data_IF_064191027959
#
_entry.id   IF_064191027959
#
_cell.length_a   1.000
_cell.length_b   1.000
_cell.length_c   1.000
_cell.angle_alpha   90.00
_cell.angle_beta   90.00
_cell.angle_gamma   90.00
#
_symmetry.space_group_name_H-M   'P 1'
#
loop_
_entity.id
_entity.type
_entity.pdbx_description
1 polymer ?
#
# COMPACT_ATOMS: atom_id res chain seq x y z
N UNK A 1 -15.72 -36.43 -25.04
CA UNK A 1 -16.22 -35.42 -24.59
C UNK A 1 -16.61 -34.88 -23.57
N UNK A 2 -16.11 -35.27 -22.31
CA UNK A 2 -16.68 -35.03 -21.58
C UNK A 2 -15.89 -33.49 -21.02
N UNK A 3 -16.87 -32.60 -20.36
CA UNK A 3 -16.76 -31.04 -19.99
C UNK A 3 -16.49 -31.36 -18.65
N UNK A 4 -15.01 -30.73 -18.32
CA UNK A 4 -14.80 -30.77 -16.87
C UNK A 4 -14.68 -28.95 -16.82
N UNK A 5 -15.79 -28.28 -16.21
CA UNK A 5 -15.79 -27.24 -15.79
C UNK A 5 -15.55 -27.47 -14.28
N UNK A 6 -14.18 -27.45 -13.76
CA UNK A 6 -13.49 -27.68 -12.42
C UNK A 6 -14.01 -26.10 -12.10
N UNK A 7 -14.61 -26.15 -10.87
CA UNK A 7 -15.74 -25.27 -9.84
C UNK A 7 -14.32 -24.84 -9.37
N UNK A 8 -14.07 -23.74 -8.56
CA UNK A 8 -13.27 -23.24 -8.33
C UNK A 8 -13.86 -22.88 -6.49
N UNK A 9 -12.72 -23.52 -6.07
CA UNK A 9 -13.50 -23.74 -4.41
C UNK A 9 -13.34 -22.20 -4.02
N UNK A 10 -14.42 -21.69 -3.41
CA UNK A 10 -14.48 -20.05 -2.82
C UNK A 10 -13.75 -20.61 -1.31
N UNK A 11 -13.10 -20.22 -1.05
CA UNK A 11 -12.85 -20.09 0.76
C UNK A 11 -13.93 -19.84 1.24
N UNK A 12 -14.06 -20.39 2.63
CA UNK A 12 -15.24 -20.27 3.11
C UNK A 12 -15.67 -18.79 3.57
N UNK A 13 -16.38 -17.69 3.79
CA UNK A 13 -15.92 -16.52 4.26
C UNK A 13 -16.53 -16.85 6.17
N UNK A 14 -15.73 -17.47 7.05
CA UNK A 14 -16.03 -17.24 8.23
C UNK A 14 -15.27 -16.45 9.15
N UNK A 15 -15.80 -15.11 8.92
CA UNK A 15 -15.47 -13.89 10.11
C UNK A 15 -16.88 -13.74 10.35
N UNK A 16 -17.20 -13.64 11.42
CA UNK A 16 -18.74 -13.76 11.87
C UNK A 16 -18.91 -12.01 11.74
N UNK A 17 -19.84 -11.70 11.34
CA UNK A 17 -20.19 -10.03 10.81
C UNK A 17 -19.97 -9.07 11.78
N UNK A 18 -19.97 -9.27 12.87
CA UNK A 18 -19.51 -8.51 14.55
C UNK A 18 -18.99 -7.44 15.08
N UNK A 19 -17.43 -8.22 14.16
CA UNK A 19 -16.37 -7.44 14.71
C UNK A 19 -15.39 -7.10 13.64
N UNK A 20 -15.78 -7.30 12.17
CA UNK A 20 -15.35 -6.66 11.08
C UNK A 20 -14.93 -5.40 11.13
N UNK A 21 -13.41 -5.14 11.54
CA UNK A 21 -13.34 -3.72 10.73
C UNK A 21 -12.70 -3.31 9.67
N UNK A 22 -12.47 -2.24 8.97
CA UNK A 22 -12.16 -2.15 7.80
C UNK A 22 -11.05 -0.84 7.90
N UNK A 23 -9.95 -1.08 6.95
CA UNK A 23 -8.89 0.12 6.57
C UNK A 23 -8.97 0.84 5.49
N UNK A 24 -9.54 1.92 5.36
CA UNK A 24 -9.77 2.61 4.30
C UNK A 24 -8.89 2.99 3.79
N UNK A 25 -8.58 3.20 2.68
CA UNK A 25 -7.53 3.97 1.69
C UNK A 25 -8.54 5.24 0.97
N UNK A 26 -8.02 6.48 1.39
CA UNK A 26 -9.06 7.64 0.58
C UNK A 26 -7.60 8.14 -0.37
N UNK A 27 -8.59 8.29 -1.41
CA UNK A 27 -7.70 9.32 -2.55
C UNK A 27 -8.41 10.68 -2.71
N UNK A 28 -8.13 11.57 -2.18
CA UNK A 28 -8.78 12.59 -1.99
C UNK A 28 -9.20 13.41 -3.64
N UNK A 29 -7.88 13.30 -4.40
CA UNK A 29 -7.66 14.03 -5.15
C UNK A 29 -6.49 13.28 -6.19
N UNK A 30 -6.58 12.99 -7.71
CA UNK A 30 -5.58 13.00 -8.20
C UNK A 30 -4.36 14.37 -8.83
N UNK A 31 -5.16 15.74 -8.23
CA UNK A 31 -4.09 16.49 -8.37
C UNK A 31 -2.89 16.24 -7.51
N UNK A 32 -1.62 16.76 -7.84
CA UNK A 32 -0.34 17.16 -7.20
C UNK A 32 0.30 18.24 -7.96
N UNK A 33 0.75 18.72 -7.01
CA UNK A 33 2.24 19.49 -7.28
C UNK A 33 3.49 18.71 -8.21
N UNK A 34 3.77 17.62 -8.19
CA UNK A 34 4.63 16.83 -8.70
C UNK A 34 4.26 15.90 -9.72
N UNK A 35 5.37 15.14 -10.71
CA UNK A 35 4.63 14.54 -11.83
C UNK A 35 5.65 13.23 -12.26
N UNK A 36 6.08 12.84 -11.38
CA UNK A 36 7.02 11.53 -11.24
C UNK A 36 6.47 10.60 -11.72
N UNK A 37 7.50 10.49 -12.78
CA UNK A 37 7.54 9.24 -14.03
C UNK A 37 6.72 7.64 -14.00
N UNK A 38 6.98 7.52 -12.64
CA UNK A 38 6.72 5.78 -12.20
C UNK A 38 5.54 5.88 -11.25
N UNK A 39 4.70 7.18 -11.29
CA UNK A 39 3.62 7.39 -10.29
C UNK A 39 2.11 6.44 -10.97
N UNK A 40 1.58 5.93 -10.41
CA UNK A 40 0.56 5.49 -11.11
C UNK A 40 -0.62 6.09 -11.56
N UNK A 41 -0.67 7.20 -10.65
CA UNK A 41 -1.88 8.40 -11.13
C UNK A 41 -2.29 8.28 -11.94
N UNK A 42 -3.28 8.89 -12.96
CA UNK A 42 -3.38 9.53 -14.11
C UNK A 42 -2.42 11.36 -13.80
N UNK A 43 -2.20 12.00 -14.37
CA UNK A 43 -1.86 13.21 -13.98
C UNK A 43 -2.46 13.99 -14.91
N UNK A 44 -3.35 13.90 -16.09
CA UNK A 44 -4.36 14.17 -17.12
C UNK A 44 -5.75 14.57 -16.06
N UNK A 45 -5.97 13.94 -15.16
CA UNK A 45 -7.21 14.35 -14.52
C UNK A 45 -7.00 14.71 -13.17
N UNK A 46 -8.30 15.24 -13.17
CA UNK A 46 -8.28 16.40 -11.92
C UNK A 46 -9.60 15.79 -10.80
N UNK A 47 -10.18 14.32 -10.95
CA UNK A 47 -10.94 13.83 -10.26
C UNK A 47 -10.87 14.07 -8.68
N UNK A 48 -12.19 14.55 -7.83
CA UNK A 48 -11.67 14.66 -6.53
C UNK A 48 -13.23 13.93 -5.76
N UNK A 49 -13.16 13.78 -4.58
CA UNK A 49 -13.61 13.39 -3.25
C UNK A 49 -14.22 14.49 -2.92
N UNK A 50 -15.81 14.76 -3.05
CA UNK A 50 -16.67 15.94 -1.58
C UNK A 50 -16.48 15.69 -0.53
N UNK A 51 -16.46 16.45 0.37
CA UNK A 51 -16.78 16.16 1.73
C UNK A 51 -17.60 15.42 2.17
N UNK A 52 -19.46 15.23 1.98
CA UNK A 52 -19.83 14.46 1.69
C UNK A 52 -19.69 13.09 1.15
N UNK A 53 -19.58 12.85 0.14
CA UNK A 53 -18.88 11.53 -0.04
C UNK A 53 -18.13 10.66 1.13
N UNK A 54 -17.12 11.82 1.49
CA UNK A 54 -16.30 10.94 2.40
C UNK A 54 -16.80 10.56 3.41
N UNK A 55 -18.08 11.31 3.98
CA UNK A 55 -19.01 11.36 5.24
C UNK A 55 -19.88 10.13 4.75
N UNK A 56 -20.03 9.77 3.71
CA UNK A 56 -21.21 8.76 3.15
C UNK A 56 -20.10 7.62 3.64
N UNK A 57 -19.17 7.53 3.80
CA UNK A 57 -18.14 6.02 3.19
C UNK A 57 -17.76 6.00 4.80
N UNK A 58 -18.09 7.09 5.72
CA UNK A 58 -17.21 6.62 7.23
C UNK A 58 -18.72 6.51 8.09
N UNK A 59 -20.04 6.97 7.62
CA UNK A 59 -21.16 6.40 8.28
C UNK A 59 -21.91 5.18 8.03
N UNK A 60 -21.19 4.47 6.63
CA UNK A 60 -21.34 2.83 6.11
C UNK A 60 -20.84 1.92 6.60
N UNK A 61 -19.82 2.03 6.60
CA UNK A 61 -18.38 0.85 7.01
C UNK A 61 -17.73 1.34 8.34
N UNK A 62 -17.35 0.16 9.32
CA UNK A 62 -16.77 0.62 10.30
C UNK A 62 -15.21 0.72 9.98
N UNK A 63 -14.90 2.15 9.96
CA UNK A 63 -13.73 2.18 9.63
C UNK A 63 -12.79 2.26 10.78
N UNK A 64 -11.59 1.50 10.95
CA UNK A 64 -10.55 2.00 11.96
C UNK A 64 -9.81 2.19 11.76
N UNK A 65 -9.38 2.52 10.34
CA UNK A 65 -8.20 3.44 10.27
C UNK A 65 -8.45 4.11 8.57
N UNK A 66 -7.74 5.64 8.50
CA UNK A 66 -8.24 6.14 7.20
C UNK A 66 -6.75 6.39 6.91
N UNK A 67 -6.07 5.98 5.86
CA UNK A 67 -4.93 6.71 5.08
C UNK A 67 -5.51 7.33 4.04
N UNK A 68 -4.86 8.60 3.76
CA UNK A 68 -5.13 9.39 2.54
C UNK A 68 -3.79 9.33 2.06
N UNK A 69 -3.99 9.11 1.03
CA UNK A 69 -3.12 8.52 -0.20
C UNK A 69 -3.85 8.81 -2.10
N UNK A 70 -3.04 8.88 -3.02
CA UNK A 70 -3.63 9.34 -3.93
C UNK A 70 -3.29 10.54 -4.09
N UNK A 71 -2.57 11.13 -5.43
CA UNK A 71 -2.33 12.49 -5.27
C UNK A 71 -1.28 12.98 -4.07
N UNK A 72 -1.46 14.35 -4.27
CA UNK A 72 -0.96 15.15 -3.29
C UNK A 72 -2.17 16.01 -1.96
N UNK A 73 -2.78 15.14 -0.94
CA UNK A 73 -4.03 15.45 -0.46
C UNK A 73 -4.18 17.16 -0.36
N UNK A 74 -3.72 17.72 0.10
CA UNK A 74 -3.62 19.76 0.00
C UNK A 74 -3.85 20.18 -1.06
N UNK A 75 -3.89 19.64 -2.46
CA UNK A 75 -3.94 20.07 -3.45
C UNK A 75 -5.55 20.17 -3.82
N UNK A 76 -6.41 19.58 -3.15
CA UNK A 76 -7.48 19.47 -3.02
C UNK A 76 -8.40 20.72 -2.13
N UNK A 77 -9.47 20.93 -2.72
CA UNK A 77 -10.03 22.88 -2.53
C UNK A 77 -9.74 22.42 -0.80
N UNK A 78 -10.92 21.59 -0.77
CA UNK A 78 -12.00 21.28 0.81
C UNK A 78 -11.12 20.14 1.47
N UNK A 79 -9.47 20.36 1.15
CA UNK A 79 -8.74 19.50 2.15
C UNK A 79 -8.40 19.90 3.74
N UNK A 80 -8.63 20.94 4.44
CA UNK A 80 -9.03 21.67 5.25
C UNK A 80 -10.57 21.00 5.81
N UNK A 81 -11.27 21.25 5.26
CA UNK A 81 -12.75 20.71 5.83
C UNK A 81 -12.89 19.38 6.06
N UNK A 82 -12.21 18.65 5.01
CA UNK A 82 -12.40 16.89 5.17
C UNK A 82 -11.74 16.44 6.42
N UNK A 83 -10.31 16.89 6.21
CA UNK A 83 -9.41 16.93 7.66
C UNK A 83 -10.06 17.00 8.91
N UNK A 84 -10.82 18.44 8.71
CA UNK A 84 -11.50 18.90 10.18
C UNK A 84 -12.51 17.60 10.25
N UNK A 85 -13.15 17.02 10.13
CA UNK A 85 -14.22 16.14 9.73
C UNK A 85 -13.58 14.86 10.24
N UNK A 86 -12.53 14.79 9.18
CA UNK A 86 -11.85 13.44 9.32
C UNK A 86 -11.09 13.07 11.51
N UNK A 87 -10.95 14.29 12.01
CA UNK A 87 -10.30 14.57 12.97
C UNK A 87 -11.55 14.16 13.99
N UNK A 88 -12.77 14.34 14.08
CA UNK A 88 -13.79 14.26 14.63
C UNK A 88 -14.06 12.61 14.53
N UNK A 89 -13.84 11.40 14.17
CA UNK A 89 -13.78 10.01 13.90
C UNK A 89 -12.99 9.38 14.59
N UNK A 90 -13.63 8.05 14.92
CA UNK A 90 -12.84 7.27 16.25
C UNK A 90 -12.10 6.48 14.91
N UNK A 91 -11.23 6.73 14.62
CA UNK A 91 -10.50 6.31 13.23
C UNK A 91 -8.69 6.72 13.46
N UNK A 92 -7.50 5.79 13.09
CA UNK A 92 -6.31 6.19 13.42
C UNK A 92 -6.24 6.63 11.52
N UNK A 93 -5.90 7.98 11.83
CA UNK A 93 -5.59 8.80 10.30
C UNK A 93 -4.21 8.53 10.19
N UNK A 94 -3.45 8.35 9.26
CA UNK A 94 -2.70 7.96 8.15
C UNK A 94 -2.46 9.35 7.20
N UNK A 95 -1.30 10.16 6.70
CA UNK A 95 -1.36 10.36 5.41
C UNK A 95 -0.10 10.19 4.73
N UNK A 96 -0.10 9.86 3.42
CA UNK A 96 1.40 9.46 2.41
C UNK A 96 1.40 11.04 1.79
N UNK A 97 2.24 11.64 2.09
CA UNK A 97 2.91 12.73 1.21
C UNK A 97 3.81 12.92 0.65
N UNK A 98 4.58 13.56 -0.40
CA UNK A 98 5.96 14.02 -0.99
C UNK A 98 6.19 15.27 -0.18
N UNK A 99 5.55 15.75 1.04
CA UNK A 99 5.65 16.89 2.14
C UNK A 99 5.06 18.34 1.79
N UNK A 100 4.33 17.91 0.70
CA UNK A 100 3.82 19.37 -0.02
C UNK A 100 2.49 20.00 1.17
N UNK A 101 1.60 18.60 1.59
CA UNK A 101 0.54 18.57 1.96
C UNK A 101 1.04 18.79 3.32
N UNK A 102 1.91 18.77 3.77
CA UNK A 102 2.51 18.42 5.60
C UNK A 102 3.08 19.73 5.66
N UNK A 103 3.56 20.28 4.41
CA UNK A 103 4.41 21.93 4.95
C UNK A 103 3.17 23.04 5.02
N UNK A 104 2.25 22.80 4.54
CA UNK A 104 1.00 23.45 4.70
C UNK A 104 -0.33 23.24 5.85
N UNK A 105 -0.02 22.42 6.74
CA UNK A 105 -0.42 22.27 7.91
C UNK A 105 -0.03 22.59 8.99
N UNK A 106 -1.15 23.27 10.13
CA UNK A 106 -0.69 23.90 11.57
C UNK A 106 -0.17 22.64 12.11
N UNK A 107 0.91 22.91 13.49
CA UNK A 107 1.17 21.64 14.17
C UNK A 107 -0.14 21.44 14.93
N UNK A 108 -0.90 21.90 15.35
CA UNK A 108 -2.14 20.81 15.80
C UNK A 108 -2.95 20.00 15.13
N UNK A 109 -2.75 20.37 13.62
CA UNK A 109 -3.50 19.48 12.42
C UNK A 109 -2.50 18.34 11.99
N UNK A 110 -1.51 18.45 12.59
CA UNK A 110 -0.40 17.53 12.36
C UNK A 110 -0.17 17.01 13.45
N UNK A 111 -0.45 16.48 14.79
CA UNK A 111 -0.84 16.43 15.75
C UNK A 111 -2.24 15.14 15.80
N UNK A 112 -3.11 15.48 14.74
CA UNK A 112 -3.95 14.77 14.66
C UNK A 112 -3.67 13.41 14.01
N UNK A 113 -2.50 13.37 12.98
CA UNK A 113 -2.07 11.81 12.87
C UNK A 113 -1.54 10.82 13.70
N UNK A 114 -1.68 9.72 13.46
CA UNK A 114 -1.09 8.75 13.97
C UNK A 114 -0.27 8.24 13.11
N UNK A 115 0.29 8.65 12.46
CA UNK A 115 1.24 8.61 11.45
C UNK A 115 1.30 9.26 10.02
N UNK A 116 2.42 10.05 9.76
CA UNK A 116 2.89 10.61 8.71
C UNK A 116 3.94 9.83 7.71
N UNK A 117 3.16 9.45 6.39
CA UNK A 117 4.48 8.76 5.44
C UNK A 117 5.30 9.95 4.67
N UNK A 118 6.27 9.63 4.27
CA UNK A 118 6.83 10.72 3.56
C UNK A 118 7.81 9.96 2.52
N UNK A 119 7.09 10.46 1.34
CA UNK A 119 7.67 9.41 -0.43
C UNK A 119 9.63 10.11 -0.11
N UNK A 120 9.96 9.26 0.04
CA UNK A 120 11.55 8.79 -0.04
C UNK A 120 11.77 7.78 -0.95
N UNK A 121 12.60 7.60 -2.14
CA UNK A 121 12.59 6.52 -3.04
C UNK A 121 14.49 5.81 -2.64
N UNK A 122 15.16 7.21 -2.93
CA UNK A 122 16.27 7.27 -2.73
C UNK A 122 17.59 8.05 -2.10
N UNK A 123 18.76 7.44 -1.81
CA UNK A 123 19.38 7.76 -0.12
C UNK A 123 19.83 8.96 -0.94
N UNK A 124 19.85 9.76 -1.74
CA UNK A 124 20.85 11.14 -2.22
C UNK A 124 19.93 12.45 -2.30
N UNK A 125 20.04 13.63 -2.59
CA UNK A 125 19.29 14.76 -2.66
C UNK A 125 19.18 14.70 -4.14
N UNK A 126 20.50 14.58 -4.71
CA UNK A 126 20.56 14.58 -6.41
C UNK A 126 19.68 13.27 -6.94
N UNK A 127 19.26 12.09 -6.72
CA UNK A 127 18.66 11.31 -7.13
C UNK A 127 17.53 11.08 -6.47
N UNK A 128 17.01 11.60 -5.73
CA UNK A 128 15.39 12.21 -4.94
C UNK A 128 15.05 13.08 -5.72
N UNK A 129 16.09 14.52 -6.03
CA UNK A 129 15.57 15.39 -6.69
C UNK A 129 14.81 15.07 -8.29
N UNK A 130 15.89 14.23 -8.64
CA UNK A 130 16.12 14.12 -10.56
C UNK A 130 14.64 13.51 -10.58
N UNK A 131 14.24 11.97 -9.46
CA UNK A 131 13.06 11.61 -10.24
C UNK A 131 11.83 11.84 -9.03
N UNK A 132 12.12 12.99 -8.37
CA UNK A 132 10.68 13.19 -7.58
C UNK A 132 9.95 14.89 -8.23
N UNK A 133 11.62 15.86 -8.17
CA UNK A 133 11.32 17.28 -8.72
C UNK A 133 12.47 17.68 -7.49
N UNK A 134 12.73 19.11 -8.07
CA UNK A 134 14.07 19.57 -7.30
C UNK A 134 12.93 19.94 -6.16
N UNK A 135 13.98 20.10 -4.89
CA UNK A 135 14.14 20.56 -3.39
C UNK A 135 12.97 19.33 -3.37
N UNK A 136 12.58 18.56 -3.54
CA UNK A 136 11.57 17.56 -2.76
C UNK A 136 12.35 16.47 -1.42
N UNK A 137 13.71 16.50 -1.79
CA UNK A 137 14.67 16.22 -0.55
C UNK A 137 14.27 16.71 0.66
N UNK A 138 14.95 17.95 0.36
CA UNK A 138 14.87 19.33 1.87
C UNK A 138 14.00 18.85 2.20
N UNK A 139 12.60 19.61 1.55
CA UNK A 139 11.49 19.35 2.34
C UNK A 139 10.95 18.37 2.79
N UNK A 140 11.10 17.45 2.53
CA UNK A 140 10.53 15.93 2.92
C UNK A 140 11.34 16.06 4.62
N UNK A 141 12.83 16.21 4.59
CA UNK A 141 13.61 15.96 5.80
C UNK A 141 13.53 17.61 6.44
N UNK A 142 13.11 18.71 6.06
CA UNK A 142 12.73 19.47 7.19
C UNK A 142 11.21 18.89 7.45
N UNK A 143 10.25 18.64 7.13
CA UNK A 143 8.93 18.22 7.40
C UNK A 143 8.85 16.99 8.17
N UNK A 144 9.72 15.90 7.89
CA UNK A 144 10.12 14.84 8.88
C UNK A 144 10.32 15.12 10.46
N UNK A 145 11.42 16.29 10.49
CA UNK A 145 12.42 16.74 11.11
C UNK A 145 10.57 17.39 12.07
N UNK A 146 10.40 18.36 11.84
CA UNK A 146 8.96 19.06 12.46
C UNK A 146 7.84 18.11 13.04
N UNK A 147 7.80 17.11 11.98
CA UNK A 147 7.09 16.15 12.70
C UNK A 147 7.39 15.54 13.85
N UNK A 148 8.96 14.81 14.09
CA UNK A 148 9.39 14.37 14.98
C UNK A 148 9.91 15.41 16.44
N UNK A 149 9.98 16.66 16.20
CA UNK A 149 9.84 17.71 17.24
C UNK A 149 8.53 17.94 17.94
N UNK A 150 7.54 17.62 17.02
CA UNK A 150 5.99 18.12 18.12
C UNK A 150 5.67 16.56 18.39
N UNK A 151 6.30 15.36 18.12
CA UNK A 151 5.85 14.12 18.92
C UNK A 151 4.96 13.28 17.75
N UNK A 152 4.91 13.58 16.82
CA UNK A 152 4.10 12.87 15.65
C UNK A 152 4.78 12.09 14.98
N UNK A 153 4.51 10.30 14.80
CA UNK A 153 5.38 9.79 14.81
C UNK A 153 5.16 9.73 12.83
N UNK A 154 6.14 9.28 12.16
CA UNK A 154 7.23 9.36 10.91
C UNK A 154 6.91 7.92 10.19
N UNK A 155 6.90 7.43 9.23
CA UNK A 155 7.47 6.55 8.27
C UNK A 155 7.58 6.87 6.96
N UNK A 156 9.06 6.36 6.58
CA UNK A 156 9.79 6.60 4.99
C UNK A 156 8.89 5.86 4.53
N UNK A 157 8.38 5.60 3.26
CA UNK A 157 7.74 5.23 1.87
C UNK A 157 8.44 5.13 0.73
N UNK A 158 9.01 4.10 0.67
CA UNK A 158 9.60 3.46 -0.97
C UNK A 158 8.96 3.25 -1.53
N UNK A 159 9.49 2.97 -2.86
CA UNK A 159 8.80 2.19 -4.34
C UNK A 159 10.29 1.28 -4.85
N UNK A 160 10.09 0.17 -4.27
CA UNK A 160 10.87 -0.71 -5.01
C UNK A 160 11.32 -0.73 -6.76
N UNK A 161 12.19 -0.38 -7.34
CA UNK A 161 12.13 -0.05 -8.60
C UNK A 161 13.33 -0.98 -9.40
N UNK A 162 13.09 -1.03 -10.29
CA UNK A 162 14.79 -1.38 -11.23
C UNK A 162 15.71 -0.69 -10.83
N UNK A 163 14.99 0.77 -10.97
CA UNK A 163 16.09 1.98 -10.34
C UNK A 163 16.88 1.92 -9.13
N UNK A 164 16.28 1.53 -7.99
CA UNK A 164 17.15 1.79 -6.74
C UNK A 164 16.41 0.20 -5.88
N UNK A 165 16.31 -0.97 -6.24
CA UNK A 165 16.63 -2.09 -5.61
C UNK A 165 17.57 -2.53 -4.76
N UNK A 166 18.17 -2.21 -5.12
CA UNK A 166 19.80 -1.84 -4.20
C UNK A 166 19.79 -1.28 -3.45
N UNK A 167 19.22 0.28 -3.34
CA UNK A 167 19.86 1.33 -2.61
C UNK A 167 18.86 1.63 -1.42
N UNK A 168 17.69 0.66 -1.02
CA UNK A 168 16.41 1.18 0.07
C UNK A 168 17.31 0.99 2.00
N UNK A 169 18.24 -0.22 1.32
CA UNK A 169 19.08 -0.19 2.74
C UNK A 169 19.49 0.68 3.30
N UNK A 170 19.97 2.02 2.29
CA UNK A 170 20.50 3.41 2.70
C UNK A 170 19.38 3.91 2.90
N UNK A 171 18.36 3.73 2.22
CA UNK A 171 17.12 5.11 2.64
C UNK A 171 16.62 4.28 3.62
N UNK A 172 16.63 3.27 4.35
CA UNK A 172 16.09 2.56 5.90
C UNK A 172 17.22 3.58 6.84
N UNK A 173 18.35 3.75 6.38
CA UNK A 173 19.33 4.37 7.61
C UNK A 173 19.38 5.77 7.61
N UNK A 174 18.45 6.18 6.29
CA UNK A 174 17.87 7.66 6.40
C UNK A 174 16.94 7.38 7.49
N UNK A 175 15.70 6.81 6.88
CA UNK A 175 14.52 7.03 8.08
C UNK A 175 15.54 6.56 9.84
N UNK A 176 16.16 6.08 9.98
CA UNK A 176 17.04 6.04 11.59
C UNK A 176 17.47 7.17 11.72
N UNK A 177 17.52 8.05 10.86
CA UNK A 177 17.84 9.39 11.76
C UNK A 177 16.10 10.52 12.29
N UNK A 178 15.32 9.74 11.92
CA UNK A 178 13.94 10.27 11.96
C UNK A 178 13.61 9.08 13.10
N UNK A 179 14.36 8.31 14.08
CA UNK A 179 13.99 7.21 14.61
C UNK A 179 12.42 6.57 13.55
N UNK A 180 12.53 6.58 12.44
CA UNK A 180 11.47 6.02 11.52
C UNK A 180 11.75 4.87 11.33
N UNK A 181 10.62 3.98 10.82
CA UNK A 181 10.63 2.71 9.91
C UNK A 181 10.76 3.62 8.55
N UNK A 182 11.12 2.12 7.46
CA UNK A 182 11.14 2.31 6.00
C UNK A 182 10.28 1.24 5.99
N UNK A 183 9.08 1.96 4.98
CA UNK A 183 8.13 1.23 4.56
C UNK A 183 8.22 0.83 2.54
N UNK A 184 8.27 -0.37 2.54
CA UNK A 184 8.52 -0.74 0.87
C UNK A 184 7.40 -1.39 0.54
N UNK A 185 7.04 -0.78 -0.67
CA UNK A 185 6.42 -1.11 -1.61
C UNK A 185 7.08 -1.67 -3.07
N UNK A 186 6.39 -2.65 -3.79
CA UNK A 186 6.88 -2.72 -5.09
C UNK A 186 6.45 -2.10 -6.16
N UNK A 187 7.28 -1.80 -7.18
CA UNK A 187 6.44 -1.07 -8.08
C UNK A 187 5.27 -1.90 -8.89
N UNK A 188 4.48 -1.54 -9.30
CA UNK A 188 2.75 -2.30 -10.24
C UNK A 188 3.16 -1.24 -11.50
N UNK A 189 3.02 -1.66 -12.74
CA UNK A 189 3.23 -1.34 -13.61
C UNK A 189 2.32 -0.90 -14.20
N UNK A 190 1.11 0.28 -13.87
CA UNK A 190 -0.01 0.75 -14.47
C UNK A 190 -0.04 1.18 -15.29
N UNK A 191 0.83 2.20 -15.32
CA UNK A 191 1.52 2.94 -16.50
C UNK A 191 2.29 2.98 -17.63
N UNK A 192 3.41 1.85 -17.39
CA UNK A 192 4.72 1.99 -17.72
C UNK A 192 5.42 0.60 -16.95
N UNK A 193 6.45 -0.55 -17.81
CA UNK A 193 6.84 -1.38 -17.53
C UNK A 193 8.58 -0.96 -17.37
N UNK A 194 9.11 0.28 -17.24
CA UNK A 194 10.29 0.57 -17.41
C UNK A 194 11.07 0.55 -16.06
N UNK A 195 10.01 0.73 -15.06
CA UNK A 195 10.13 0.82 -13.45
C UNK A 195 10.56 -0.53 -12.89
N UNK A 196 9.64 -1.39 -13.93
CA UNK A 196 9.24 -2.69 -13.43
C UNK A 196 10.54 -3.83 -12.95
N UNK A 197 10.65 -4.32 -11.95
CA UNK A 197 12.07 -5.40 -11.56
C UNK A 197 11.59 -6.63 -12.34
N UNK A 198 12.81 -6.61 -12.85
CA UNK A 198 12.84 -8.52 -13.29
C UNK A 198 12.81 -9.55 -12.02
N UNK A 199 12.77 -10.70 -12.21
CA UNK A 199 12.69 -11.80 -11.57
C UNK A 199 13.80 -11.94 -10.50
N UNK A 200 14.83 -11.56 -10.66
CA UNK A 200 16.12 -11.30 -10.03
C UNK A 200 16.24 -10.54 -9.35
N UNK A 201 16.17 -9.25 -9.93
CA UNK A 201 15.85 -7.93 -9.58
C UNK A 201 15.07 -7.67 -8.16
N UNK A 202 13.75 -8.61 -8.17
CA UNK A 202 13.13 -8.49 -7.16
C UNK A 202 13.42 -9.16 -5.94
N UNK A 203 13.98 -10.70 -6.10
CA UNK A 203 14.85 -11.24 -4.80
C UNK A 203 15.77 -10.78 -4.38
N UNK A 204 16.81 -10.37 -5.63
CA UNK A 204 18.22 -9.82 -4.80
C UNK A 204 17.75 -8.28 -4.30
N UNK A 205 16.62 -7.43 -4.70
CA UNK A 205 16.25 -6.44 -3.91
C UNK A 205 16.09 -6.68 -2.12
N UNK A 206 15.20 -7.44 -2.24
CA UNK A 206 14.52 -7.68 -1.02
C UNK A 206 15.68 -8.63 0.17
N UNK A 207 16.49 -9.26 -0.78
CA UNK A 207 17.77 -10.29 -0.32
C UNK A 207 18.94 -8.90 0.40
N UNK A 208 19.03 -8.02 -0.34
CA UNK A 208 19.70 -7.18 -0.09
C UNK A 208 19.51 -6.18 1.31
N UNK A 209 18.19 -6.08 1.11
CA UNK A 209 17.07 -4.98 2.11
C UNK A 209 17.27 -5.87 3.64
N UNK A 210 17.18 -7.09 3.30
CA UNK A 210 17.06 -7.84 4.88
C UNK A 210 18.22 -8.30 5.23
N UNK A 211 19.61 -8.17 4.34
CA UNK A 211 20.94 -8.31 4.67
C UNK A 211 21.02 -6.69 5.90
N UNK A 212 20.75 -6.23 5.82
CA UNK A 212 21.17 -4.86 6.28
C UNK A 212 20.39 -4.13 7.33
N UNK A 213 19.09 -4.85 7.52
CA UNK A 213 17.81 -4.33 8.05
C UNK A 213 17.35 -5.32 8.96
N UNK A 214 16.29 -4.86 10.04
CA UNK A 214 15.60 -6.01 10.64
C UNK A 214 14.08 -5.46 10.31
N UNK A 215 13.19 -6.53 10.19
CA UNK A 215 12.05 -6.88 10.15
C UNK A 215 10.84 -6.53 10.76
N UNK A 216 10.31 -5.74 10.57
CA UNK A 216 8.87 -5.14 11.62
C UNK A 216 7.43 -5.88 10.52
N UNK A 217 7.30 -5.89 9.67
CA UNK A 217 6.26 -6.55 9.03
C UNK A 217 6.30 -7.03 7.52
N UNK A 218 5.93 -7.87 7.15
CA UNK A 218 6.15 -8.61 5.51
C UNK A 218 4.63 -8.68 5.59
N UNK A 219 4.22 -7.75 4.13
CA UNK A 219 2.69 -7.78 3.73
C UNK A 219 2.87 -8.27 2.08
N UNK A 220 4.32 -8.43 1.82
CA UNK A 220 4.23 -8.80 0.37
C UNK A 220 4.62 -10.26 0.24
N UNK A 221 3.04 -10.93 -0.53
CA UNK A 221 2.42 -12.51 -0.02
C UNK A 221 4.15 -13.37 -0.60
N UNK A 222 4.32 -13.38 -1.49
CA UNK A 222 5.39 -14.18 -2.03
C UNK A 222 7.18 -14.38 -0.97
N UNK A 223 7.10 -12.69 -0.86
CA UNK A 223 8.43 -12.46 0.33
C UNK A 223 7.99 -13.40 1.45
N UNK A 224 7.01 -12.77 2.22
CA UNK A 224 6.50 -13.64 3.34
C UNK A 224 6.81 -14.98 3.23
N UNK A 225 6.30 -15.87 1.92
CA UNK A 225 6.21 -17.28 2.34
C UNK A 225 7.37 -17.66 2.07
N UNK A 226 8.45 -17.24 1.50
CA UNK A 226 9.75 -17.48 1.19
C UNK A 226 10.35 -17.11 2.31
N UNK A 227 9.68 -15.95 3.45
CA UNK A 227 10.44 -15.71 4.55
C UNK A 227 10.14 -16.66 5.75
N UNK A 228 9.21 -17.86 5.56
CA UNK A 228 9.03 -18.82 6.59
C UNK A 228 7.93 -18.46 7.69
N UNK A 229 7.18 -16.92 7.19
CA UNK A 229 6.05 -16.55 7.85
C UNK A 229 4.94 -16.97 7.82
N UNK A 230 4.09 -17.43 8.93
CA UNK A 230 2.75 -17.50 9.27
C UNK A 230 1.87 -16.59 8.32
N UNK A 231 0.34 -16.91 7.60
CA UNK A 231 -0.53 -16.68 6.99
C UNK A 231 -0.78 -15.24 7.84
N UNK A 232 -0.93 -14.03 7.18
CA UNK A 232 -1.29 -12.62 7.53
C UNK A 232 -3.21 -12.81 7.57
N UNK A 233 -3.61 -13.12 8.49
CA UNK A 233 -4.99 -12.86 8.55
C UNK A 233 -6.05 -11.84 8.08
N UNK A 234 -5.56 -11.04 6.78
CA UNK A 234 -6.25 -10.01 6.24
C UNK A 234 -5.41 -9.32 4.71
N UNK A 235 -6.33 -8.55 4.24
CA UNK A 235 -5.12 -8.40 2.95
C UNK A 235 -6.34 -7.74 2.27
N UNK A 236 -5.86 -7.69 0.42
CA UNK A 236 -6.51 -7.30 -0.42
C UNK A 236 -7.48 -8.11 -0.43
N UNK A 237 -8.90 -7.18 -0.78
CA UNK A 237 -10.34 -7.69 -0.78
C UNK A 237 -10.97 -8.59 0.34
N UNK A 238 -10.52 -8.54 1.73
CA UNK A 238 -10.62 -9.00 2.61
C UNK A 238 -10.86 -7.96 3.90
N UNK A 239 -9.98 -6.81 4.52
CA UNK A 239 -9.69 -5.94 5.57
C UNK A 239 -9.55 -4.92 4.92
N UNK A 240 -9.11 -4.82 3.33
CA UNK A 240 -8.80 -3.44 3.28
C UNK A 240 -9.82 -2.75 2.04
N UNK A 241 -10.50 -1.54 1.53
CA UNK A 241 -11.30 -0.67 0.68
C UNK A 241 -10.42 0.19 0.70
N UNK A 242 -10.75 0.34 -0.93
CA UNK A 242 -9.81 1.58 -1.47
C UNK A 242 -11.07 2.43 -2.11
N UNK A 243 -11.23 3.93 -1.90
CA UNK A 243 -11.90 4.89 -2.45
C UNK A 243 -10.97 5.58 -2.99
N UNK A 244 -11.22 6.08 -4.41
CA UNK A 244 -10.58 6.58 -5.62
C UNK A 244 -10.80 7.90 -5.40
N UNK A 245 -10.72 9.19 -6.33
CA UNK A 245 -10.92 10.02 -6.52
C UNK A 245 -11.83 10.71 -7.53
N UNK A 246 -12.07 8.79 -8.01
CA UNK A 246 -13.26 9.16 -9.53
C UNK A 246 -14.79 8.63 -8.73
N UNK A 247 -14.96 8.36 -6.99
CA UNK A 247 -15.73 8.18 -6.27
C UNK A 247 -16.18 6.70 -6.97
N UNK A 248 -15.07 5.69 -6.80
CA UNK A 248 -14.99 4.37 -7.17
C UNK A 248 -14.24 3.18 -6.13
N UNK A 249 -15.09 2.01 -5.91
CA UNK A 249 -14.60 1.42 -4.98
C UNK A 249 -13.61 0.19 -5.35
N UNK A 250 -12.46 -0.12 -4.77
CA UNK A 250 -11.62 -1.00 -5.54
C UNK A 250 -11.15 -2.24 -4.12
N UNK A 251 -10.40 -3.53 -4.13
CA UNK A 251 -9.48 -4.06 -3.78
C UNK A 251 -8.36 -3.30 -2.87
N UNK A 252 -7.58 -2.37 -4.07
CA UNK A 252 -5.94 -2.13 -4.12
C UNK A 252 -6.19 -0.67 -4.65
N UNK A 253 -5.33 -0.36 -4.54
CA UNK A 253 -5.01 1.09 -5.42
C UNK A 253 -4.41 1.06 -6.79
N UNK A 254 -4.17 -0.40 -6.88
CA UNK A 254 -3.23 -0.28 -8.22
C UNK A 254 -4.06 -1.46 -8.91
N UNK A 255 -5.60 -1.59 -8.38
CA UNK A 255 -6.55 -2.52 -9.59
C UNK A 255 -6.69 -2.29 -10.54
N UNK A 256 -6.23 -2.35 -11.69
CA UNK A 256 -7.19 -1.79 -12.76
C UNK A 256 -8.38 -2.01 -13.02
N UNK A 257 -9.19 -0.93 -13.63
CA UNK A 257 -10.34 -0.88 -14.51
C UNK A 257 -11.13 0.09 -13.71
N UNK A 258 -12.23 0.45 -13.63
CA UNK A 258 -13.13 1.82 -13.17
C UNK A 258 -13.51 1.07 -11.22
N UNK A 259 -13.23 -0.01 -11.10
CA UNK A 259 -13.68 -0.02 -9.87
C UNK A 259 -15.14 -0.29 -9.57
N UNK A 260 -15.70 -0.82 -8.54
CA UNK A 260 -17.33 -0.50 -8.29
C UNK A 260 -17.82 0.93 -7.95
N UNK A 261 -18.98 1.30 -8.63
CA UNK A 261 -19.19 2.93 -7.78
C UNK A 261 -19.66 3.03 -6.42
N UNK A 262 -18.76 4.24 -6.08
CA UNK A 262 -19.08 4.62 -4.68
C UNK A 262 -20.69 4.29 -4.46
N UNK A 263 -21.93 4.93 -4.70
CA UNK A 263 -23.09 4.27 -4.79
C UNK A 263 -23.54 2.72 -4.09
N UNK A 264 -22.76 1.90 -5.26
CA UNK A 264 -22.92 0.26 -4.53
C UNK A 264 -22.26 -0.11 -3.37
N UNK A 265 -21.07 0.85 -2.65
CA UNK A 265 -20.36 0.98 -1.59
C UNK A 265 -21.81 1.22 -0.32
N UNK A 266 -22.00 3.02 -0.50
CA UNK A 266 -23.30 3.41 0.35
C UNK A 266 -24.58 2.70 0.63
N UNK A 267 -24.54 1.74 -0.69
CA UNK A 267 -26.51 0.90 -0.94
C UNK A 267 -25.83 -0.77 0.17
N UNK A 268 -24.50 -0.88 -0.44
CA UNK A 268 -24.25 -2.35 0.67
C UNK A 268 -23.30 -2.76 1.58
N UNK A 269 -22.75 -1.49 1.65
CA UNK A 269 -22.24 -1.55 3.07
C UNK A 269 -21.04 -2.29 2.90
N UNK A 270 -20.67 -3.66 4.04
CA UNK A 270 -19.91 -4.11 3.51
C UNK A 270 -19.71 -5.21 2.92
N UNK A 271 -20.97 -5.64 2.26
CA UNK A 271 -21.00 -6.73 1.18
C UNK A 271 -20.39 -6.36 0.20
N UNK A 272 -20.33 -4.94 0.04
CA UNK A 272 -18.86 -4.55 -1.28
C UNK A 272 -17.96 -5.70 -1.33
N UNK A 273 -17.38 -5.99 -0.25
CA UNK A 273 -16.70 -7.49 -0.26
C UNK A 273 -16.79 -8.29 -1.03
N UNK A 274 -18.13 -8.22 -1.23
CA UNK A 274 -18.33 -10.11 -2.05
C UNK A 274 -18.92 -9.22 -3.28
N UNK A 275 -18.56 -8.19 -4.22
CA UNK A 275 -18.87 -7.78 -5.61
C UNK A 275 -17.22 -8.59 -6.16
N UNK A 276 -17.25 -8.17 -7.14
CA UNK A 276 -16.56 -9.12 -8.42
C UNK A 276 -15.02 -8.99 -8.29
N UNK A 277 -15.00 -7.22 -8.11
CA UNK A 277 -13.06 -6.81 -8.09
C UNK A 277 -12.95 -7.40 -6.98
N UNK A 278 -13.60 -7.51 -5.38
CA UNK A 278 -13.34 -7.86 -4.25
C UNK A 278 -12.53 -9.60 -4.28
N UNK A 279 -13.92 -10.36 -5.09
CA UNK A 279 -13.80 -11.77 -5.06
C UNK A 279 -13.04 -12.24 -5.56
N UNK A 280 -12.40 -11.39 -6.82
CA UNK A 280 -11.01 -11.62 -8.18
C UNK A 280 -9.94 -11.35 -7.20
N UNK A 281 -9.70 -10.61 -5.86
CA UNK A 281 -8.40 -10.67 -5.24
C UNK A 281 -8.28 -11.49 -4.60
N UNK A 282 -9.42 -11.95 -4.01
CA UNK A 282 -9.17 -13.00 -3.39
C UNK A 282 -8.72 -14.92 -3.91
N UNK A 283 -9.18 -14.48 -5.52
CA UNK A 283 -9.05 -15.34 -6.35
C UNK A 283 -7.47 -16.09 -6.30
N UNK A 284 -7.65 -17.39 -5.72
CA UNK A 284 -6.45 -18.15 -5.85
C UNK A 284 -6.28 -19.40 -7.02
N UNK A 285 -4.98 -19.48 -7.75
CA UNK A 285 -4.75 -19.37 -9.20
C UNK A 285 -5.08 -21.19 -8.97
N UNK A 286 -5.04 -21.91 -10.02
CA UNK A 286 -5.17 -23.58 -9.80
C UNK A 286 -4.32 -24.32 -9.82
N UNK A 287 -3.00 -23.65 -10.26
CA UNK A 287 -1.57 -24.17 -10.17
C UNK A 287 -0.89 -23.98 -8.79
N UNK A 288 -1.63 -23.18 -8.29
CA UNK A 288 -1.18 -22.74 -6.70
C UNK A 288 -1.90 -23.79 -5.14
N UNK A 289 -3.24 -24.53 -5.96
CA UNK A 289 -3.99 -24.80 -4.72
C UNK A 289 -3.25 -26.67 -4.27
N UNK A 290 -2.29 -26.95 -5.35
CA UNK A 290 -1.06 -27.98 -4.40
C UNK A 290 0.11 -27.75 -3.77
N UNK A 291 0.19 -26.44 -3.72
CA UNK A 291 1.32 -25.40 -3.24
C UNK A 291 1.72 -25.75 -1.98
N UNK A 292 2.42 -26.11 -0.95
CA UNK A 292 2.49 -25.86 0.35
C UNK A 292 2.77 -24.34 0.93
N UNK A 293 2.68 -23.42 0.08
CA UNK A 293 2.88 -21.72 0.91
C UNK A 293 1.49 -21.20 0.08
N UNK A 294 0.43 -22.03 0.01
CA UNK A 294 -0.58 -21.69 -0.91
C UNK A 294 -1.73 -20.06 0.69
N UNK A 295 -0.93 -20.78 1.88
CA UNK A 295 -2.06 -20.46 2.67
C UNK A 295 -1.21 -18.87 3.28
N UNK A 296 0.46 -18.58 2.95
CA UNK A 296 0.88 -17.37 3.38
C UNK A 296 1.24 -16.49 2.21
N UNK A 297 1.09 -17.56 1.23
CA UNK A 297 1.26 -16.81 -0.17
C UNK A 297 0.11 -16.37 -1.18
N UNK A 298 -1.38 -17.34 -0.75
CA UNK A 298 -2.09 -17.05 -1.83
C UNK A 298 -2.04 -16.54 -3.30
N UNK A 299 -1.16 -17.20 -3.92
CA UNK A 299 -0.53 -16.84 -5.58
C UNK A 299 0.09 -15.28 -5.88
N UNK A 300 0.24 -15.42 -4.33
CA UNK A 300 0.90 -14.05 -4.82
C UNK A 300 0.28 -12.52 -5.16
N UNK A 301 0.30 -11.24 -5.08
CA UNK A 301 -0.01 -10.18 -5.35
C UNK A 301 -0.81 -10.39 -6.35
N UNK A 302 -2.50 -10.27 -6.71
CA UNK A 302 -3.39 -10.38 -7.19
C UNK A 302 -3.89 -8.93 -8.10
N UNK A 303 -3.08 -7.82 -7.47
CA UNK A 303 -3.31 -6.57 -8.24
C UNK A 303 -2.31 -6.30 -9.56
N UNK A 304 -0.91 -7.51 -9.16
CA UNK A 304 0.17 -7.64 -10.31
C UNK A 304 -0.40 -8.18 -11.32
N UNK A 305 -1.11 -9.77 -10.54
CA UNK A 305 -1.50 -11.00 -11.57
C UNK A 305 -2.61 -10.10 -12.87
N UNK A 306 -3.70 -9.58 -12.00
CA UNK A 306 -4.38 -8.29 -12.94
C UNK A 306 -4.03 -7.71 -13.76
N UNK A 307 -2.68 -6.69 -13.39
CA UNK A 307 -2.31 -5.88 -14.15
C UNK A 307 -0.94 -6.32 -15.20
N UNK A 308 -0.90 -7.66 -14.98
CA UNK A 308 -0.26 -8.32 -16.35
C UNK A 308 -1.29 -9.38 -16.82
N UNK A 309 -2.68 -8.79 -16.78
CA UNK A 309 -3.64 -9.83 -17.68
C UNK A 309 -3.72 -11.17 -17.36
N UNK A 310 -2.98 -11.79 -16.31
CA UNK A 310 -2.81 -13.22 -15.91
C UNK A 310 -3.45 -13.18 -14.18
N UNK A 311 -4.47 -12.94 -14.04
CA UNK A 311 -5.23 -13.45 -12.85
C UNK A 311 -5.26 -14.75 -12.24
N UNK A 312 -5.38 -15.51 -13.36
CA UNK A 312 -5.64 -17.07 -12.94
C UNK A 312 -4.02 -17.37 -12.52
N UNK A 313 -2.80 -17.35 -13.45
CA UNK A 313 -1.97 -17.77 -13.08
C UNK A 313 -1.23 -17.46 -12.06
N UNK A 314 -0.19 -18.23 -11.62
CA UNK A 314 0.89 -17.32 -10.37
C UNK A 314 1.59 -16.59 -10.80
N UNK A 315 1.69 -15.67 -9.34
CA UNK A 315 2.26 -14.54 -9.67
C UNK A 315 3.70 -14.41 -10.23
N UNK A 316 4.17 -13.68 -11.22
CA UNK A 316 5.44 -13.50 -12.20
C UNK A 316 6.72 -13.62 -11.32
N UNK A 317 6.74 -13.50 -10.12
CA UNK A 317 8.34 -13.23 -8.79
C UNK A 317 7.95 -14.92 -8.28
N UNK A 318 7.07 -15.88 -8.61
CA UNK A 318 6.92 -16.85 -7.69
C UNK A 318 7.89 -17.50 -8.19
N UNK A 319 9.07 -18.34 -7.21
CA UNK A 319 9.87 -18.88 -7.89
C UNK A 319 9.73 -20.32 -7.83
N UNK A 320 8.47 -21.43 -6.91
CA UNK A 320 7.62 -22.55 -6.89
C UNK A 320 7.50 -23.12 -8.14
N UNK A 321 6.72 -21.73 -9.46
CA UNK A 321 6.29 -22.50 -10.31
C UNK A 321 7.44 -22.26 -11.65
N UNK A 322 9.21 -21.94 -11.20
CA UNK A 322 10.14 -21.86 -11.98
C UNK A 322 11.08 -23.29 -11.76
N UNK A 323 9.92 -24.02 -10.54
CA UNK A 323 11.15 -25.33 -10.10
C UNK A 323 12.37 -25.11 -8.86
N UNK A 324 12.09 -23.07 -8.74
CA UNK A 324 13.28 -22.83 -7.04
C UNK A 324 12.69 -22.62 -6.14
N UNK A 325 13.44 -23.07 -5.44
CA UNK A 325 13.52 -22.61 -3.48
C UNK A 325 14.13 -21.44 -3.21
N UNK A 326 13.68 -20.00 -3.28
CA UNK A 326 14.38 -19.64 -2.11
C UNK A 326 13.96 -18.93 -0.77
N UNK A 327 14.48 -19.58 -0.24
CA UNK A 327 14.54 -18.96 1.27
C UNK A 327 15.04 -17.40 1.42
N UNK A 328 14.85 -16.69 2.02
CA UNK A 328 14.81 -15.54 2.37
C UNK A 328 15.17 -15.54 4.11
N UNK A 329 16.44 -15.10 4.65
CA UNK A 329 17.35 -14.62 5.78
C UNK A 329 16.35 -13.38 6.36
N UNK A 330 15.54 -13.53 7.21
CA UNK A 330 15.37 -12.00 8.02
C UNK A 330 15.85 -12.24 9.96
N UNK A 331 15.75 -11.24 10.03
CA UNK A 331 15.89 -11.22 11.15
C UNK A 331 14.40 -10.19 11.71
N UNK A 332 13.23 -10.56 12.68
CA UNK A 332 12.53 -9.65 13.12
C UNK A 332 13.16 -8.48 14.05
N UNK A 333 12.48 -7.38 14.02
CA UNK A 333 12.78 -6.52 14.84
C UNK A 333 12.04 -6.75 16.34
N UNK A 334 13.09 -6.57 17.79
CA UNK A 334 11.87 -6.66 18.58
C UNK A 334 10.57 -5.77 18.79
N UNK A 335 9.43 -6.18 18.71
CA UNK A 335 8.46 -5.32 18.81
C UNK A 335 8.38 -4.63 19.61
N UNK A 336 8.36 -3.02 19.28
CA UNK A 336 7.81 -1.75 20.07
C UNK A 336 6.01 -1.92 19.60
N UNK A 337 5.32 -1.09 20.17
CA UNK A 337 4.31 -1.41 19.86
C UNK A 337 3.77 -0.30 18.68
N UNK A 338 4.35 -0.57 17.90
CA UNK A 338 3.95 -0.17 16.12
C UNK A 338 2.60 -0.18 15.56
N UNK A 339 2.38 1.42 15.02
CA UNK A 339 1.19 0.93 14.34
C UNK A 339 0.92 -0.21 13.77
N UNK A 340 -0.08 -0.69 13.58
CA UNK A 340 -0.24 -1.53 12.84
C UNK A 340 -0.60 -1.01 11.29
N UNK A 341 0.21 -1.46 10.66
CA UNK A 341 0.82 -1.44 8.83
C UNK A 341 -0.98 -1.89 8.64
N UNK A 342 -1.88 -1.12 7.79
CA UNK A 342 -2.79 -1.36 7.61
C UNK A 342 -2.78 -2.04 5.85
N UNK A 343 -1.99 -1.99 5.26
CA UNK A 343 -1.59 -2.17 3.78
C UNK A 343 -0.90 -3.41 3.88
N UNK A 344 -1.62 -4.57 2.76
CA UNK A 344 -1.46 -5.96 2.70
C UNK A 344 -0.12 -6.21 1.65
N UNK A 345 0.47 -5.29 1.08
CA UNK A 345 1.62 -5.68 -0.10
C UNK A 345 2.86 -4.51 0.76
N UNK A 346 3.14 -3.93 1.40
CA UNK A 346 4.30 -3.57 2.13
C UNK A 346 4.82 -4.11 2.90
N UNK A 347 6.48 -4.29 2.79
CA UNK A 347 7.63 -4.73 3.80
C UNK A 347 7.97 -3.58 4.92
N UNK A 348 7.90 -3.57 6.05
CA UNK A 348 8.60 -2.77 6.70
C UNK A 348 9.77 -2.73 7.62
N UNK A 349 10.61 -2.56 7.43
CA UNK A 349 11.84 -2.37 7.96
C UNK A 349 12.42 -0.88 9.09
N UNK A 350 12.89 -1.34 9.49
CA UNK A 350 14.59 -0.93 10.44
C UNK A 350 16.06 -0.91 9.94
N UNK A 351 16.56 0.38 9.79
CA UNK A 351 18.46 -0.05 9.32
C UNK A 351 18.76 -0.76 10.77
N UNK A 352 19.46 -1.56 11.00
CA UNK A 352 20.64 -1.94 11.86
C UNK A 352 21.25 -0.73 12.55
#
# INVERSE_FOLDING_TARGET
MNDVAGKASSIPSAVKATDATISLGLGLTNECNLACAFCYRDPARTDRLSLDQVRSVLERLPVRSVNLGTGENGMHPDFKAILAYLRTQPVKLTITSNGHTVAALQDDELRAFHDIEFSLDYPSQAEQDAQRGNGNWKLIHQQAERCVKLGVPVTLIAVMMRSNYLRLAEVARIAKRFDAPLRVNVYQAVRSDIYALSYEEYWEGFRHLFAETDVIAIGEPLVRAMAGLPPLGGGCGVSTVRVTPRATTQPCVYWPGSGEPLSDLISMGLDILDSAPFEQARTLPAACQPCDFRDSCHGGCAGRRRLQGALLEPDYYCPIVRGEYRTLQVRMAATRDLPKFSSSCTTVVIAR
#
